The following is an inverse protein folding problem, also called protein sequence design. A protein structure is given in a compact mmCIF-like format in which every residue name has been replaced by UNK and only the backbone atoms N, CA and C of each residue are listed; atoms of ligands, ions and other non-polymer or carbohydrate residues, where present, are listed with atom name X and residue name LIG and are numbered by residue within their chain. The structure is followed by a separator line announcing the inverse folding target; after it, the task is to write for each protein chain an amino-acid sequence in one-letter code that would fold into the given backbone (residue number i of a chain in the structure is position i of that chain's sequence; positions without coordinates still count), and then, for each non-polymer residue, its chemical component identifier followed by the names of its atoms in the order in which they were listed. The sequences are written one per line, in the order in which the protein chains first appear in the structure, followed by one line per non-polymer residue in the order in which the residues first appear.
data_IF_768153937036
#
_entry.id   IF_768153937036
#
_cell.length_a   1.000
_cell.length_b   1.000
_cell.length_c   1.000
_cell.angle_alpha   90.00
_cell.angle_beta   90.00
_cell.angle_gamma   90.00
#
_symmetry.space_group_name_H-M   'P 1'
#
loop_
_entity.id
_entity.type
_entity.pdbx_description
1 polymer ?
#
# COMPACT_ATOMS: atom_id res chain seq x y z
N UNK A 1 24.01 17.77 12.76
CA UNK A 1 22.37 16.50 13.10
C UNK A 1 22.25 15.84 11.92
N UNK A 2 23.05 14.47 12.10
CA UNK A 2 22.73 13.76 11.21
C UNK A 2 21.17 13.12 10.43
N UNK A 3 21.03 13.61 9.19
CA UNK A 3 19.50 13.11 8.78
C UNK A 3 19.33 11.54 9.70
N UNK A 4 20.05 10.42 9.73
CA UNK A 4 20.37 9.04 10.36
C UNK A 4 19.93 9.26 11.84
N UNK A 5 20.27 10.62 12.68
CA UNK A 5 19.70 10.57 14.29
C UNK A 5 18.48 10.96 13.88
N UNK A 6 17.94 12.04 13.42
CA UNK A 6 16.44 12.14 13.00
C UNK A 6 15.60 11.40 12.89
N UNK A 7 16.06 10.68 11.82
CA UNK A 7 15.34 9.28 11.57
C UNK A 7 15.22 8.41 12.49
N UNK A 8 16.48 7.87 13.17
CA UNK A 8 16.24 6.98 14.49
C UNK A 8 15.54 7.58 15.76
N UNK A 9 15.63 9.01 15.79
CA UNK A 9 14.92 9.44 17.30
C UNK A 9 13.50 9.82 16.77
N UNK A 10 13.03 9.48 15.34
CA UNK A 10 11.57 10.40 15.20
C UNK A 10 10.55 9.08 14.68
N UNK A 11 11.39 7.91 14.32
CA UNK A 11 10.92 7.40 13.51
C UNK A 11 11.30 5.83 14.02
N UNK A 12 12.21 5.56 14.34
CA UNK A 12 12.77 3.83 14.62
C UNK A 12 12.74 3.80 16.59
N UNK A 13 13.05 4.29 17.39
CA UNK A 13 13.16 4.59 18.75
C UNK A 13 11.76 4.73 19.26
N UNK A 14 10.83 5.40 18.91
CA UNK A 14 9.35 5.03 19.10
C UNK A 14 8.76 3.87 18.61
N UNK A 15 8.87 3.55 17.68
CA UNK A 15 8.47 2.15 17.37
C UNK A 15 9.17 1.29 18.36
N UNK A 16 10.27 1.10 18.12
CA UNK A 16 11.18 0.12 19.14
C UNK A 16 10.12 -0.09 20.57
N UNK A 17 10.68 1.29 21.00
CA UNK A 17 10.05 1.01 22.83
C UNK A 17 8.95 0.69 22.98
N UNK A 18 7.50 0.67 22.03
CA UNK A 18 6.83 0.40 22.11
C UNK A 18 6.98 -1.51 21.71
N UNK A 19 7.68 -1.96 20.88
CA UNK A 19 7.37 -3.02 20.67
C UNK A 19 8.04 -3.90 21.83
N UNK A 20 9.41 -3.36 22.28
CA UNK A 20 9.84 -3.72 23.52
C UNK A 20 9.45 -3.42 24.83
N UNK A 21 8.35 -2.39 24.88
CA UNK A 21 7.75 -2.73 26.21
C UNK A 21 6.12 -3.45 26.08
N UNK A 22 5.73 -4.13 24.64
CA UNK A 22 4.83 -4.65 24.77
C UNK A 22 5.40 -6.02 25.02
N UNK A 23 6.62 -6.40 24.81
CA UNK A 23 7.25 -7.51 24.59
C UNK A 23 7.80 -7.97 26.03
N UNK A 24 7.99 -7.18 26.59
CA UNK A 24 8.21 -7.19 28.47
C UNK A 24 7.08 -7.56 29.46
N UNK A 25 5.98 -7.20 28.36
CA UNK A 25 4.11 -7.38 28.99
C UNK A 25 3.99 -9.33 29.10
N UNK A 26 5.04 -9.42 27.81
CA UNK A 26 4.55 -11.02 27.18
C UNK A 26 5.74 -12.09 27.40
N UNK A 27 5.82 -11.87 29.04
CA UNK A 27 6.72 -12.85 29.40
C UNK A 27 8.01 -13.78 29.30
N UNK A 28 8.59 -13.13 28.15
CA UNK A 28 10.07 -14.39 27.70
C UNK A 28 9.84 -15.03 26.66
N UNK A 29 8.55 -15.69 26.15
CA UNK A 29 7.91 -16.31 25.61
C UNK A 29 8.18 -15.80 23.57
N UNK A 30 9.52 -16.24 23.44
CA UNK A 30 9.33 -15.70 21.90
C UNK A 30 8.48 -15.77 20.93
N UNK A 31 7.99 -16.79 20.88
CA UNK A 31 6.56 -17.33 20.39
C UNK A 31 5.52 -16.66 20.31
N UNK A 32 5.32 -16.19 21.28
CA UNK A 32 4.09 -15.05 21.61
C UNK A 32 4.53 -14.11 21.16
N UNK A 33 5.71 -13.54 21.43
CA UNK A 33 5.64 -12.20 20.94
C UNK A 33 5.58 -11.95 19.73
N UNK A 34 5.97 -12.69 18.59
CA UNK A 34 5.74 -12.94 17.46
C UNK A 34 4.71 -12.52 16.61
N UNK A 35 3.53 -13.72 17.45
CA UNK A 35 2.20 -13.54 17.33
C UNK A 35 1.59 -12.58 17.13
N UNK A 36 1.69 -11.33 18.57
CA UNK A 36 0.96 -10.14 19.01
C UNK A 36 1.89 -9.28 18.15
N UNK A 37 2.95 -9.43 17.70
CA UNK A 37 3.56 -7.97 16.44
C UNK A 37 2.88 -8.63 15.33
N UNK A 38 3.27 -9.93 15.31
CA UNK A 38 2.34 -10.01 13.58
C UNK A 38 0.74 -9.47 14.01
N UNK A 39 -0.20 -9.67 14.61
CA UNK A 39 -1.47 -9.10 15.40
C UNK A 39 -1.82 -7.28 14.74
N UNK A 40 -0.75 -6.88 16.17
CA UNK A 40 -0.58 -5.37 15.99
C UNK A 40 -0.08 -4.83 14.60
N UNK A 41 0.49 -5.18 13.82
CA UNK A 41 1.12 -4.70 12.76
C UNK A 41 -0.10 -4.97 11.51
N UNK A 42 -0.73 -6.03 11.53
CA UNK A 42 -1.40 -6.23 11.04
C UNK A 42 -2.78 -5.31 11.42
N UNK A 43 -3.18 -4.91 12.29
CA UNK A 43 -3.97 -4.49 12.62
C UNK A 43 -4.05 -2.29 12.31
N UNK A 44 -2.66 -2.39 12.43
CA UNK A 44 -2.42 -0.77 12.11
C UNK A 44 -2.37 -0.91 10.17
N UNK A 45 -2.08 -1.85 9.66
CA UNK A 45 -2.34 -2.11 8.16
C UNK A 45 -3.48 -2.60 7.52
N UNK A 46 -4.76 -2.83 8.25
CA UNK A 46 -6.05 -3.08 8.30
C UNK A 46 -6.43 -1.19 7.71
N UNK A 47 -6.95 -0.52 8.16
CA UNK A 47 -7.14 0.74 7.22
C UNK A 47 -6.67 1.18 6.55
N UNK A 48 -5.21 0.52 6.37
CA UNK A 48 -4.63 1.31 4.76
C UNK A 48 -4.77 -0.14 3.87
N UNK A 49 -5.27 -1.08 4.22
CA UNK A 49 -5.49 -2.71 2.88
C UNK A 49 -6.82 -2.17 2.83
N UNK A 50 -7.83 -1.80 3.65
CA UNK A 50 -9.29 -1.15 3.33
C UNK A 50 -9.29 -0.12 2.24
N UNK A 51 -8.27 0.67 2.45
CA UNK A 51 -8.49 1.57 1.11
C UNK A 51 -7.86 1.14 -0.13
N UNK A 52 -6.62 0.51 0.04
CA UNK A 52 -6.24 -0.08 -1.19
C UNK A 52 -7.24 -1.21 -1.74
N UNK A 53 -8.10 -1.92 -0.70
CA UNK A 53 -9.18 -3.16 -1.21
C UNK A 53 -10.28 -1.74 -2.45
N UNK A 54 -10.50 -1.30 -1.94
CA UNK A 54 -11.84 -0.02 -2.23
C UNK A 54 -11.19 0.64 -3.53
N UNK A 55 -10.04 0.99 -3.61
CA UNK A 55 -9.46 1.58 -4.89
C UNK A 55 -9.01 0.61 -5.81
N UNK A 56 -9.14 -1.27 -5.45
CA UNK A 56 -8.55 -2.22 -6.73
C UNK A 56 -10.25 -2.22 -7.15
N UNK A 57 -10.98 -2.54 -6.14
CA UNK A 57 -12.48 -2.62 -6.50
C UNK A 57 -12.92 -1.80 -7.42
N UNK A 58 -12.92 -0.33 -7.42
CA UNK A 58 -13.21 0.70 -8.08
C UNK A 58 -12.30 0.73 -9.84
N UNK A 59 -11.02 0.31 -10.00
CA UNK A 59 -10.29 -0.28 -11.47
C UNK A 59 -11.12 -1.04 -11.75
N UNK A 60 -11.66 -2.49 -10.75
CA UNK A 60 -12.53 -4.15 -11.65
C UNK A 60 -13.36 -3.15 -12.21
N UNK A 61 -14.31 -2.41 -11.87
CA UNK A 61 -15.64 -1.71 -12.30
C UNK A 61 -15.10 -1.32 -13.96
N UNK A 62 -14.08 -0.65 -13.74
CA UNK A 62 -13.63 0.30 -14.71
C UNK A 62 -13.14 -0.96 -16.18
N UNK A 63 -12.78 -2.18 -15.68
CA UNK A 63 -12.37 -3.38 -16.80
C UNK A 63 -13.22 -3.07 -18.17
N UNK A 64 -14.12 -3.16 -18.15
CA UNK A 64 -15.57 -3.77 -19.14
C UNK A 64 -15.75 -2.48 -19.68
N UNK A 65 -15.19 -1.21 -19.10
CA UNK A 65 -15.76 -0.51 -20.10
C UNK A 65 -14.31 -0.37 -20.88
N UNK A 66 -13.16 -0.54 -20.29
CA UNK A 66 -11.71 -0.42 -20.99
C UNK A 66 -11.79 -1.26 -21.66
N UNK A 67 -12.11 -2.69 -22.16
CA UNK A 67 -12.41 -3.29 -23.08
C UNK A 67 -13.01 -2.97 -23.92
N UNK A 68 -14.16 -1.94 -24.16
CA UNK A 68 -15.04 -1.73 -24.88
C UNK A 68 -14.54 -0.46 -25.94
N UNK A 69 -13.30 0.14 -24.88
CA UNK A 69 -12.77 1.20 -25.74
C UNK A 69 -11.79 0.38 -26.70
N UNK A 70 -10.55 -0.57 -25.65
CA UNK A 70 -9.68 -1.37 -26.87
C UNK A 70 -10.87 -2.02 -28.03
N UNK A 71 -11.71 -2.38 -27.80
CA UNK A 71 -12.87 -3.18 -29.32
C UNK A 71 -13.17 -1.92 -30.07
N UNK A 72 -13.19 -0.25 -29.68
CA UNK A 72 -13.63 0.21 -30.63
C UNK A 72 -12.64 1.16 -31.50
N UNK A 73 -11.22 1.66 -30.39
CA UNK A 73 -9.75 1.99 -30.45
C UNK A 73 -8.49 1.28 -30.36
N UNK A 74 -8.97 -0.09 -31.06
CA UNK A 74 -7.31 -1.03 -30.82
C UNK A 74 -6.69 -0.99 -32.03
N UNK A 75 -7.17 -0.33 -32.75
CA UNK A 75 -6.48 0.11 -34.26
C UNK A 75 -5.48 1.09 -34.22
N UNK A 76 -6.15 2.25 -32.99
CA UNK A 76 -5.07 3.50 -32.51
C UNK A 76 -4.97 3.83 -31.44
N UNK A 77 -3.57 3.70 -31.53
CA UNK A 77 -2.93 3.51 -30.25
C UNK A 77 -3.05 5.08 -28.99
N UNK A 78 -2.91 6.00 -30.01
CA UNK A 78 -2.69 7.44 -29.61
C UNK A 78 -4.40 7.81 -28.67
N UNK A 79 -5.43 7.67 -29.67
CA UNK A 79 -6.92 7.86 -29.32
C UNK A 79 -7.22 6.93 -28.22
N UNK A 80 -6.76 5.68 -28.15
CA UNK A 80 -7.21 4.70 -27.21
C UNK A 80 -6.38 5.47 -25.70
N UNK A 81 -5.26 5.63 -25.81
CA UNK A 81 -4.64 6.41 -24.70
C UNK A 81 -5.58 7.61 -24.47
N UNK A 82 -5.62 8.45 -24.53
CA UNK A 82 -6.46 9.49 -24.62
C UNK A 82 -7.67 9.36 -23.93
N UNK A 83 -8.35 8.45 -24.59
CA UNK A 83 -9.91 8.10 -24.12
C UNK A 83 -9.88 7.51 -22.38
N UNK A 84 -8.65 6.26 -22.83
CA UNK A 84 -8.52 5.61 -21.40
C UNK A 84 -8.31 6.65 -20.35
N UNK A 85 -7.49 7.86 -20.41
CA UNK A 85 -7.29 9.01 -19.67
C UNK A 85 -8.46 9.48 -19.27
N UNK A 86 -9.12 9.98 -20.16
CA UNK A 86 -10.24 10.73 -19.93
C UNK A 86 -11.64 9.54 -19.07
N UNK A 87 -11.64 8.33 -19.45
CA UNK A 87 -12.35 7.48 -18.70
C UNK A 87 -11.74 7.43 -17.28
N UNK A 88 -10.54 7.42 -16.69
CA UNK A 88 -9.82 7.48 -15.66
C UNK A 88 -10.35 8.70 -14.58
N UNK A 89 -10.38 9.87 -15.45
CA UNK A 89 -10.38 11.09 -14.41
C UNK A 89 -11.93 11.74 -14.86
N UNK A 90 -13.10 10.91 -15.47
CA UNK A 90 -14.39 10.79 -15.38
C UNK A 90 -15.05 10.10 -13.83
N UNK A 91 -14.60 8.45 -13.91
CA UNK A 91 -14.92 7.64 -12.80
C UNK A 91 -13.95 8.15 -11.62
N UNK A 92 -13.40 9.24 -11.62
CA UNK A 92 -12.61 9.49 -9.96
C UNK A 92 -11.74 8.16 -9.96
N UNK A 93 -11.83 7.27 -10.63
CA UNK A 93 -10.53 6.87 -9.92
C UNK A 93 -8.82 6.61 -10.19
N UNK A 94 -7.91 6.41 -9.03
CA UNK A 94 -6.64 7.69 -9.56
C UNK A 94 -5.90 5.54 -9.72
N UNK A 95 -5.37 5.35 -11.04
CA UNK A 95 -4.33 4.53 -10.91
C UNK A 95 -3.25 4.16 -9.96
N UNK A 96 -3.11 5.73 -9.61
CA UNK A 96 -1.72 5.60 -8.12
C UNK A 96 -2.38 4.62 -6.92
N UNK A 97 -3.36 4.79 -6.97
CA UNK A 97 -4.04 4.05 -5.53
C UNK A 97 -3.28 2.70 -5.63
N UNK A 98 -3.20 2.54 -6.62
CA UNK A 98 -2.66 0.57 -6.67
C UNK A 98 -0.82 0.81 -6.69
N UNK A 99 -0.83 2.55 -6.87
CA UNK A 99 1.43 2.16 -6.67
C UNK A 99 2.09 2.09 -5.49
N UNK A 100 0.81 2.94 -4.25
CA UNK A 100 1.07 2.85 -2.31
C UNK A 100 1.76 1.63 -2.15
N UNK A 101 0.59 0.16 -2.46
CA UNK A 101 1.52 -1.08 -1.80
C UNK A 101 2.28 -1.24 -2.26
N UNK A 102 2.84 -0.91 -3.83
CA UNK A 102 4.31 -1.39 -4.34
C UNK A 102 5.19 -0.69 -3.75
N UNK A 103 5.16 0.73 -3.79
CA UNK A 103 6.27 1.65 -3.15
C UNK A 103 6.27 1.51 -1.69
N UNK A 104 5.54 1.03 -0.82
CA UNK A 104 5.97 0.14 0.19
C UNK A 104 6.86 -1.17 0.19
N UNK A 105 6.57 -2.01 -0.61
CA UNK A 105 7.22 -3.24 -0.77
C UNK A 105 8.96 -3.25 -0.67
N UNK A 106 9.29 -1.92 -2.09
CA UNK A 106 10.19 -1.97 -2.45
C UNK A 106 11.20 -1.90 -1.46
N UNK A 107 11.19 -0.82 -0.15
CA UNK A 107 12.23 -0.57 0.85
C UNK A 107 12.38 -1.62 1.45
N UNK A 108 11.35 -2.48 1.60
CA UNK A 108 11.92 -3.94 2.16
C UNK A 108 12.35 -5.46 1.13
N UNK A 109 12.82 -5.01 0.05
CA UNK A 109 13.32 -5.38 -0.85
C UNK A 109 14.94 -5.39 -0.92
N UNK A 110 15.35 -3.47 -0.82
CA UNK A 110 16.50 -3.33 -0.21
C UNK A 110 17.38 -3.42 0.65
N UNK A 111 15.87 -4.03 1.88
CA UNK A 111 16.56 -4.07 3.09
C UNK A 111 17.15 -5.69 3.56
N UNK A 112 16.94 -6.64 2.52
CA UNK A 112 16.93 -7.54 2.67
C UNK A 112 17.99 -8.71 1.96
#
# INVERSE_FOLDING_TARGET
MDIGAIWDLIILQPMINIAISLSDILFGSFGLTIIVLTIVIRSVMYPLTRKQLHATKAMQSLQPKLAELQKKHGKDRQKLAEEQMKLYRESAVSPTGCLMPILIQMPIWIAL
#
